data_IF_515661359967
#
_entry.id   IF_515661359967
#
_cell.length_a   1.000
_cell.length_b   1.000
_cell.length_c   1.000
_cell.angle_alpha   90.00
_cell.angle_beta   90.00
_cell.angle_gamma   90.00
#
_symmetry.space_group_name_H-M   'P 1'
#
loop_
_entity.id
_entity.type
_entity.pdbx_description
1 polymer ?
#
# COMPACT_ATOMS: atom_id res chain seq x y z
N UNK A 1 -3.69 -5.39 12.65
CA UNK A 1 -2.63 -4.07 12.68
C UNK A 1 -3.40 -3.23 12.91
N UNK A 2 -2.81 -1.98 14.27
CA UNK A 2 -4.13 -1.11 14.46
C UNK A 2 -2.93 0.17 13.93
N UNK A 3 -4.14 0.60 12.94
CA UNK A 3 -3.25 1.97 12.57
C UNK A 3 -3.81 3.25 13.31
N UNK A 4 -3.02 4.06 13.62
CA UNK A 4 -3.35 5.31 14.15
C UNK A 4 -3.47 6.39 13.20
N UNK A 5 -4.05 7.63 13.79
CA UNK A 5 -4.36 8.89 12.48
C UNK A 5 -3.30 10.08 12.81
N UNK A 6 -1.91 9.52 13.57
CA UNK A 6 -0.36 9.59 13.35
C UNK A 6 0.61 8.97 11.84
N UNK A 7 -0.64 8.16 11.73
CA UNK A 7 0.16 7.34 10.59
C UNK A 7 -0.56 7.60 9.24
N UNK A 8 -1.45 7.75 9.47
CA UNK A 8 -2.52 8.83 8.71
C UNK A 8 -1.69 9.87 7.94
N UNK A 9 -2.21 10.49 9.06
CA UNK A 9 -1.20 11.98 8.66
C UNK A 9 -0.08 12.01 7.66
N UNK A 10 1.04 10.73 8.38
CA UNK A 10 2.34 10.85 7.54
C UNK A 10 2.28 9.72 6.16
N UNK A 11 1.66 9.15 5.80
CA UNK A 11 1.34 8.33 4.86
C UNK A 11 0.19 10.17 3.33
N UNK A 12 -0.63 10.70 4.65
CA UNK A 12 -0.75 11.78 3.90
C UNK A 12 0.01 12.97 3.36
N UNK A 13 1.12 13.01 4.03
CA UNK A 13 2.41 13.91 3.65
C UNK A 13 3.20 13.45 2.50
N UNK A 14 3.65 12.19 2.74
CA UNK A 14 4.24 11.26 1.85
C UNK A 14 3.39 11.53 0.88
N UNK A 15 2.29 11.33 0.62
CA UNK A 15 1.32 11.76 -0.94
C UNK A 15 1.19 12.86 -0.98
N UNK A 16 1.71 13.91 -0.69
CA UNK A 16 1.39 15.26 -0.68
C UNK A 16 -0.38 15.80 -1.04
N UNK A 17 -0.73 14.74 -0.21
CA UNK A 17 -2.86 15.28 0.00
C UNK A 17 -2.59 16.13 1.02
N UNK A 18 -3.50 17.58 1.84
CA UNK A 18 -3.91 17.92 2.33
C UNK A 18 -5.33 17.96 2.44
N UNK A 19 -5.20 17.09 3.81
CA UNK A 19 -6.53 16.71 4.65
C UNK A 19 -7.20 17.41 6.08
N UNK A 20 -8.24 17.54 6.24
CA UNK A 20 -8.66 18.00 7.40
C UNK A 20 -8.70 16.68 8.38
N UNK A 21 -9.25 17.03 9.60
CA UNK A 21 -9.25 16.18 10.78
C UNK A 21 -10.13 15.13 10.88
N UNK A 22 -11.61 15.79 10.01
CA UNK A 22 -12.46 14.25 9.53
C UNK A 22 -12.25 13.44 8.37
N UNK A 23 -11.42 13.79 7.80
CA UNK A 23 -10.55 13.26 6.36
C UNK A 23 -9.86 12.28 7.56
N UNK A 24 -9.32 12.57 7.78
CA UNK A 24 -8.25 11.71 8.84
C UNK A 24 -8.69 10.30 9.04
N UNK A 25 -9.69 10.90 10.28
CA UNK A 25 -10.40 9.97 10.86
C UNK A 25 -11.21 8.82 10.00
N UNK A 26 -12.03 9.20 8.96
CA UNK A 26 -12.52 8.67 8.04
C UNK A 26 -11.55 7.87 7.21
N UNK A 27 -10.85 8.20 6.67
CA UNK A 27 -9.74 7.46 6.51
C UNK A 27 -8.35 6.52 6.95
N UNK A 28 -8.69 6.68 8.43
CA UNK A 28 -8.56 5.69 9.45
C UNK A 28 -9.12 4.61 9.25
N UNK A 29 -10.30 4.37 9.16
CA UNK A 29 -11.21 3.27 9.28
C UNK A 29 -11.49 2.65 8.52
N UNK A 30 -11.02 3.23 6.92
CA UNK A 30 -11.71 2.77 5.35
C UNK A 30 -9.69 1.68 5.67
N UNK A 31 -9.05 2.20 5.95
CA UNK A 31 -7.82 1.79 5.92
C UNK A 31 -7.53 0.37 6.90
N UNK A 32 -7.91 0.46 7.72
CA UNK A 32 -8.20 -0.63 8.86
C UNK A 32 -8.67 -1.37 8.25
N UNK A 33 -9.90 -1.57 7.63
CA UNK A 33 -10.77 -2.47 7.11
C UNK A 33 -9.97 -3.22 5.60
N UNK A 34 -8.82 -2.41 5.26
CA UNK A 34 -8.17 -2.91 4.13
C UNK A 34 -7.22 -3.82 4.66
N UNK A 35 -6.71 -3.09 5.55
CA UNK A 35 -5.46 -3.67 6.07
C UNK A 35 -5.81 -4.96 6.67
N UNK A 36 -7.15 -5.37 7.42
CA UNK A 36 -7.74 -6.51 7.60
C UNK A 36 -8.23 -7.41 6.51
N UNK A 37 -8.48 -7.09 5.04
CA UNK A 37 -8.34 -7.82 4.33
C UNK A 37 -7.27 -8.39 3.56
N UNK A 38 -6.43 -7.46 3.80
CA UNK A 38 -4.62 -8.02 3.28
C UNK A 38 -4.02 -8.74 4.12
N UNK A 39 -4.46 -8.62 5.41
CA UNK A 39 -3.81 -9.73 6.56
C UNK A 39 -4.01 -11.39 5.95
N UNK A 40 -6.01 -11.37 5.35
CA UNK A 40 -6.15 -12.90 5.09
C UNK A 40 -5.34 -13.19 4.19
N UNK A 41 -4.45 -12.48 2.76
CA UNK A 41 -3.71 -13.21 2.52
C UNK A 41 -1.88 -13.67 2.80
N UNK A 42 -2.20 -12.99 3.93
CA UNK A 42 -0.79 -13.75 4.93
C UNK A 42 -0.66 -15.22 5.24
N UNK A 43 -2.05 -16.03 5.30
CA UNK A 43 -1.94 -17.51 5.54
C UNK A 43 -1.13 -18.25 4.12
N UNK A 44 -0.96 -17.60 3.16
CA UNK A 44 -0.77 -18.31 1.77
C UNK A 44 1.37 -18.76 2.77
N UNK A 45 1.80 -19.86 2.50
CA UNK A 45 2.75 -19.68 2.49
C UNK A 45 3.19 -19.30 0.78
N UNK A 46 4.32 -18.19 0.81
CA UNK A 46 5.37 -17.86 -0.28
C UNK A 46 6.63 -17.91 -0.31
N UNK A 47 7.13 -18.76 0.73
CA UNK A 47 8.74 -19.18 0.69
C UNK A 47 9.30 -19.86 -0.34
N UNK A 48 10.36 -19.32 -0.83
CA UNK A 48 11.01 -19.45 -1.72
C UNK A 48 9.73 -19.07 -3.47
N UNK A 49 9.35 -18.49 -3.20
CA UNK A 49 8.24 -18.22 -4.50
C UNK A 49 9.31 -16.72 -4.55
N UNK A 50 9.81 -16.38 -5.92
CA UNK A 50 10.20 -14.86 -6.25
C UNK A 50 9.10 -13.97 -6.64
N UNK A 51 9.33 -13.12 -6.77
CA UNK A 51 7.64 -11.68 -6.53
C UNK A 51 7.80 -11.52 -7.92
N UNK A 52 6.71 -11.36 -8.99
CA UNK A 52 6.47 -10.85 -10.00
C UNK A 52 5.94 -9.22 -10.36
N UNK A 53 7.02 -8.91 -10.85
CA UNK A 53 6.73 -7.33 -11.08
C UNK A 53 6.27 -7.34 -12.25
N UNK A 54 6.23 -7.89 -13.34
CA UNK A 54 4.86 -7.66 -14.35
C UNK A 54 4.74 -9.15 -14.65
N UNK A 55 3.84 -8.96 -15.33
CA UNK A 55 3.03 -10.36 -15.58
C UNK A 55 3.45 -10.56 -16.74
N UNK A 56 4.33 -10.02 -17.96
CA UNK A 56 4.74 -10.05 -18.83
C UNK A 56 6.18 -10.60 -18.94
N UNK A 57 7.08 -11.62 -19.55
CA UNK A 57 8.73 -11.40 -19.54
C UNK A 57 9.11 -10.11 -20.39
N UNK A 58 9.60 -9.61 -19.61
CA UNK A 58 10.16 -8.01 -20.22
C UNK A 58 11.04 -7.77 -20.29
N UNK A 59 11.69 -7.62 -21.20
CA UNK A 59 13.56 -6.22 -21.68
C UNK A 59 13.42 -5.03 -21.12
N UNK A 60 14.74 -5.11 -21.02
CA UNK A 60 14.72 -3.48 -20.71
C UNK A 60 14.91 -2.88 -22.32
N UNK A 61 14.12 -1.98 -22.16
CA UNK A 61 13.71 -1.03 -23.69
C UNK A 61 14.38 -0.31 -23.99
N UNK A 62 15.95 0.48 -24.23
CA UNK A 62 16.57 1.16 -25.10
C UNK A 62 16.22 2.06 -26.01
N UNK A 63 16.54 3.54 -25.43
CA UNK A 63 15.86 4.98 -26.51
C UNK A 63 17.79 4.91 -26.96
N UNK A 64 17.86 5.39 -28.25
CA UNK A 64 19.11 6.11 -28.89
C UNK A 64 18.99 7.14 -28.02
N UNK A 65 20.12 7.67 -28.22
CA UNK A 65 20.66 9.38 -27.37
C UNK A 65 20.04 10.48 -27.99
#
# INVERSE_FOLDING_TARGET
>A
MSLTNADVRKVAHLARLAMSETEIETARSQLSGIFDLIAEMQAVDTQGIAPMSHAQDVSQRLRED
#
